data_IF_349670840295
#
_entry.id   IF_349670840295
#
_cell.length_a   1.000
_cell.length_b   1.000
_cell.length_c   1.000
_cell.angle_alpha   90.00
_cell.angle_beta   90.00
_cell.angle_gamma   90.00
#
_symmetry.space_group_name_H-M   'P 1'
#
loop_
_entity.id
_entity.type
_entity.pdbx_description
1 polymer ?
#
# COMPACT_ATOMS: atom_id res chain seq x y z
N UNK A 1 -19.67 -22.44 70.92
CA UNK A 1 -19.88 -22.33 69.78
C UNK A 1 -19.35 -21.52 69.26
N UNK A 2 -18.56 -20.89 68.43
CA UNK A 2 -17.37 -19.83 68.37
C UNK A 2 -18.77 -19.09 67.35
N UNK A 3 -18.79 -17.54 67.44
CA UNK A 3 -19.26 -16.59 66.20
C UNK A 3 -18.11 -16.79 65.43
N UNK A 4 -18.98 -16.59 64.05
CA UNK A 4 -17.94 -15.60 62.99
C UNK A 4 -18.67 -15.05 62.42
N UNK A 5 -18.44 -13.53 62.37
CA UNK A 5 -19.11 -12.75 61.06
C UNK A 5 -18.34 -12.55 60.35
N UNK A 6 -18.37 -12.80 58.99
CA UNK A 6 -18.26 -12.58 58.36
C UNK A 6 -17.86 -10.83 57.36
N UNK A 7 -17.04 -10.10 57.61
CA UNK A 7 -17.05 -9.20 56.84
C UNK A 7 -17.02 -9.02 55.17
N UNK A 8 -18.11 -8.66 54.22
CA UNK A 8 -18.12 -9.15 53.41
C UNK A 8 -17.32 -7.34 52.86
N UNK A 9 -16.12 -7.20 52.22
CA UNK A 9 -15.72 -6.73 51.55
C UNK A 9 -16.24 -6.24 50.30
N UNK A 10 -16.87 -5.54 50.08
CA UNK A 10 -18.00 -4.50 48.47
C UNK A 10 -16.26 -3.68 48.17
N UNK A 11 -15.32 -4.92 47.37
CA UNK A 11 -14.65 -4.24 46.24
C UNK A 11 -15.34 -3.48 45.06
N UNK A 12 -15.65 -2.05 45.33
CA UNK A 12 -16.12 -0.79 44.37
C UNK A 12 -14.85 -0.66 43.21
N UNK A 13 -15.07 -1.43 42.57
CA UNK A 13 -14.22 -1.80 41.21
C UNK A 13 -14.45 -0.12 40.30
N UNK A 14 -13.57 0.94 39.95
CA UNK A 14 -13.44 1.73 39.66
C UNK A 14 -13.44 1.77 38.51
N UNK A 15 -14.64 2.01 37.24
CA UNK A 15 -15.09 2.26 36.62
C UNK A 15 -14.23 3.45 35.55
N UNK A 16 -13.22 3.13 35.35
CA UNK A 16 -12.43 5.07 34.76
C UNK A 16 -13.14 5.18 33.46
N UNK A 17 -13.82 5.95 33.48
CA UNK A 17 -14.77 6.77 32.86
C UNK A 17 -14.02 7.23 31.78
N UNK A 18 -13.75 6.81 30.38
CA UNK A 18 -13.09 7.33 29.21
C UNK A 18 -14.28 8.37 28.68
N UNK A 19 -13.58 9.65 28.55
CA UNK A 19 -13.71 11.22 27.76
C UNK A 19 -13.07 11.04 26.59
N UNK A 20 -13.59 12.36 25.73
CA UNK A 20 -13.11 12.77 24.71
C UNK A 20 -13.53 14.20 24.69
N UNK A 21 -12.02 15.41 23.71
CA UNK A 21 -12.54 16.64 23.17
C UNK A 21 -12.14 16.38 22.38
N UNK A 22 -12.90 17.16 21.48
CA UNK A 22 -12.88 17.52 19.83
C UNK A 22 -12.42 18.84 19.82
N UNK A 23 -11.49 19.41 18.71
CA UNK A 23 -10.86 20.66 18.29
C UNK A 23 -9.99 21.20 17.56
N UNK A 24 -9.63 21.79 17.00
CA UNK A 24 -8.15 22.28 15.95
C UNK A 24 -7.16 22.20 16.86
N UNK A 25 -5.84 21.88 16.01
CA UNK A 25 -4.52 21.82 16.77
C UNK A 25 -4.35 23.03 16.17
N UNK A 26 -3.76 24.23 18.17
CA UNK A 26 -3.06 25.09 17.90
C UNK A 26 -1.72 25.15 18.01
N UNK A 27 -1.14 24.25 18.64
CA UNK A 27 0.13 23.97 18.61
C UNK A 27 0.64 22.36 18.93
N UNK A 28 1.81 21.98 18.55
CA UNK A 28 2.26 20.39 18.67
C UNK A 28 3.71 20.32 18.61
N UNK A 29 3.88 19.95 19.64
CA UNK A 29 5.58 19.27 20.24
C UNK A 29 5.86 17.77 20.06
N UNK A 30 6.83 16.69 20.14
CA UNK A 30 6.89 15.96 20.27
C UNK A 30 5.96 14.92 20.90
N UNK A 31 5.77 15.78 22.04
CA UNK A 31 4.96 15.04 23.14
C UNK A 31 4.23 15.48 24.13
N UNK A 32 3.38 16.80 23.39
CA UNK A 32 2.48 17.50 23.50
C UNK A 32 1.32 17.87 22.49
N UNK A 33 0.32 18.01 23.12
CA UNK A 33 -0.62 18.59 21.75
C UNK A 33 -1.97 19.60 22.62
N UNK A 34 -1.76 20.67 22.11
CA UNK A 34 -3.05 21.52 22.22
C UNK A 34 -4.17 22.16 20.84
N UNK A 35 -5.35 21.73 21.70
CA UNK A 35 -5.99 22.03 20.82
C UNK A 35 -7.34 23.02 21.28
N UNK A 36 -7.81 23.61 20.72
CA UNK A 36 -9.14 24.52 20.78
C UNK A 36 -10.46 24.21 20.51
N UNK A 37 -11.57 23.86 21.18
CA UNK A 37 -12.57 23.43 21.22
C UNK A 37 -13.63 24.54 20.28
N UNK A 38 -14.88 23.65 20.33
CA UNK A 38 -15.75 24.81 19.68
C UNK A 38 -16.63 25.57 20.87
N UNK A 39 -16.10 25.26 22.25
CA UNK A 39 -16.55 26.10 23.46
C UNK A 39 -15.34 27.58 23.55
N UNK A 40 -14.52 27.16 22.47
CA UNK A 40 -13.03 28.13 22.54
C UNK A 40 -12.21 27.92 24.03
N UNK A 41 -12.24 26.48 24.17
CA UNK A 41 -11.10 26.05 25.70
C UNK A 41 -9.80 25.93 24.76
N UNK A 42 -9.23 25.83 25.24
CA UNK A 42 -7.30 25.97 25.08
C UNK A 42 -7.35 24.49 25.60
N UNK A 43 -6.63 23.35 25.20
CA UNK A 43 -6.89 22.10 26.04
C UNK A 43 -5.50 21.34 25.55
N UNK A 44 -4.68 21.01 26.76
CA UNK A 44 -3.28 20.73 26.42
C UNK A 44 -2.93 19.29 27.03
N UNK A 45 -2.48 18.47 26.16
CA UNK A 45 -2.73 16.78 26.35
C UNK A 45 -1.00 16.68 25.90
N UNK A 46 -0.65 15.44 27.35
CA UNK A 46 0.95 14.57 27.08
C UNK A 46 -0.16 13.55 25.73
N UNK A 47 1.01 13.38 24.61
CA UNK A 47 0.81 12.26 23.65
C UNK A 47 2.15 11.34 23.97
N UNK A 48 2.57 11.01 25.16
CA UNK A 48 3.71 10.15 25.24
C UNK A 48 3.31 8.73 25.27
N UNK A 49 2.29 8.12 26.06
CA UNK A 49 1.79 7.34 26.39
C UNK A 49 0.67 7.03 25.06
N UNK A 50 -0.20 7.79 24.29
CA UNK A 50 -1.37 7.39 23.31
C UNK A 50 -1.24 7.20 22.43
N UNK A 51 -1.86 6.08 22.34
CA UNK A 51 -2.42 5.75 20.81
C UNK A 51 -2.22 6.26 19.42
N UNK A 52 -1.77 6.36 18.57
CA UNK A 52 -1.23 7.35 17.21
C UNK A 52 -2.01 6.52 15.68
N UNK A 53 -2.45 5.50 15.79
CA UNK A 53 -2.59 4.88 14.69
C UNK A 53 -3.57 5.13 13.82
N UNK A 54 -4.74 5.74 14.06
CA UNK A 54 -5.72 6.95 13.44
C UNK A 54 -4.44 9.06 13.27
N UNK A 55 -3.60 8.97 13.40
CA UNK A 55 -2.78 9.95 13.24
C UNK A 55 -1.44 9.51 12.26
N UNK A 56 -1.88 10.81 10.94
CA UNK A 56 -0.47 10.61 9.93
C UNK A 56 -0.23 11.93 9.73
N UNK A 57 0.63 11.86 10.76
CA UNK A 57 1.58 13.56 11.06
C UNK A 57 0.04 14.52 11.55
N UNK A 58 0.42 15.17 12.70
CA UNK A 58 -0.15 15.88 13.18
C UNK A 58 0.09 17.91 12.98
N UNK A 59 -0.15 18.45 12.19
CA UNK A 59 -0.18 19.75 11.26
C UNK A 59 -0.99 21.00 12.19
N UNK A 60 -0.69 22.15 12.17
CA UNK A 60 -1.29 23.21 12.63
C UNK A 60 -2.75 23.44 12.15
N UNK A 61 -3.74 23.69 12.16
CA UNK A 61 -4.90 23.99 12.12
C UNK A 61 -5.90 21.87 11.72
N UNK A 62 -5.16 21.32 11.96
CA UNK A 62 -6.10 19.47 11.68
C UNK A 62 -7.13 19.49 13.08
N UNK A 63 -8.24 19.03 12.51
CA UNK A 63 -9.12 18.47 13.82
C UNK A 63 -8.51 17.60 14.23
N UNK A 64 -8.69 17.47 15.58
CA UNK A 64 -8.17 16.37 16.27
C UNK A 64 -9.46 16.01 17.77
N UNK A 65 -9.27 14.63 17.66
CA UNK A 65 -10.23 14.16 18.70
C UNK A 65 -8.95 13.59 19.61
N UNK A 66 -9.10 13.67 21.03
CA UNK A 66 -8.06 13.46 22.32
C UNK A 66 -8.86 12.64 23.08
N UNK A 67 -8.79 11.63 23.07
CA UNK A 67 -9.40 10.46 24.03
C UNK A 67 -8.75 10.42 25.21
N UNK A 68 -9.33 10.34 26.34
CA UNK A 68 -8.53 10.75 27.91
C UNK A 68 -9.56 9.71 29.23
N UNK A 69 -9.00 9.79 29.75
CA UNK A 69 -9.57 8.91 31.11
C UNK A 69 -9.82 9.68 32.30
N UNK A 70 -10.90 10.07 32.75
CA UNK A 70 -11.36 10.71 34.18
C UNK A 70 -11.85 12.58 33.48
N UNK A 71 -11.37 13.25 34.96
CA UNK A 71 -11.92 14.52 34.48
C UNK A 71 -10.37 15.38 33.56
N UNK A 72 -11.11 16.25 33.05
CA UNK A 72 -9.56 16.85 32.03
C UNK A 72 -8.84 17.77 33.02
N UNK A 73 -7.79 17.88 33.37
CA UNK A 73 -6.56 18.53 33.50
C UNK A 73 -5.54 18.77 32.94
N UNK A 74 -5.12 20.07 32.31
CA UNK A 74 -4.10 20.37 31.91
C UNK A 74 -2.66 19.98 31.78
N UNK A 75 -2.09 19.04 30.91
CA UNK A 75 -0.86 18.15 30.53
C UNK A 75 -1.06 16.76 30.32
N UNK A 76 -2.63 16.47 31.07
CA UNK A 76 -3.19 15.03 31.46
C UNK A 76 -2.63 14.09 30.24
N UNK A 77 -2.38 12.98 30.29
CA UNK A 77 -2.03 11.72 29.18
C UNK A 77 -3.09 11.72 28.42
N UNK A 78 -3.22 11.70 27.49
CA UNK A 78 -4.34 11.50 26.36
C UNK A 78 -3.92 9.50 26.02
N UNK A 79 -4.89 8.71 25.87
CA UNK A 79 -5.35 7.80 25.65
C UNK A 79 -4.92 6.95 24.19
N UNK A 80 -5.53 7.98 23.23
CA UNK A 80 -5.99 7.96 21.83
C UNK A 80 -6.20 9.14 20.86
N UNK A 81 -5.70 9.45 19.68
CA UNK A 81 -5.94 10.47 18.80
C UNK A 81 -6.42 9.95 17.46
N UNK A 82 -6.91 11.02 17.10
CA UNK A 82 -8.26 10.30 16.14
C UNK A 82 -7.69 11.76 15.15
N UNK A 83 -7.21 11.81 14.36
CA UNK A 83 -7.28 13.04 13.41
C UNK A 83 -8.35 13.14 12.22
N UNK A 84 -9.10 14.25 11.67
CA UNK A 84 -9.81 14.33 11.00
C UNK A 84 -9.73 15.51 10.05
N UNK A 85 -10.55 14.92 8.41
CA UNK A 85 -10.56 13.70 8.42
C UNK A 85 -9.62 13.05 8.60
N UNK A 86 -10.47 12.17 8.30
CA UNK A 86 -8.91 10.45 8.34
C UNK A 86 -8.41 10.39 6.94
N UNK A 87 -7.13 10.84 6.86
CA UNK A 87 -6.75 10.58 5.75
C UNK A 87 -5.86 9.08 5.33
N UNK A 88 -6.32 8.81 4.08
CA UNK A 88 -6.00 7.75 3.67
C UNK A 88 -4.91 7.32 4.10
N UNK A 89 -4.08 5.74 4.87
CA UNK A 89 -3.00 5.54 5.30
C UNK A 89 -2.42 5.85 3.95
N UNK A 90 -1.28 6.59 4.00
CA UNK A 90 -0.33 6.65 3.14
C UNK A 90 0.37 5.57 3.48
N UNK A 91 0.74 4.33 2.33
CA UNK A 91 1.17 3.02 2.22
C UNK A 91 0.84 2.29 3.19
N UNK A 92 -0.74 2.45 3.10
CA UNK A 92 -1.80 1.23 3.51
C UNK A 92 -2.46 0.06 2.56
N UNK A 93 -2.13 0.93 0.85
CA UNK A 93 -2.60 0.59 0.02
C UNK A 93 -1.70 -0.90 -0.56
N UNK A 94 -1.52 -1.85 0.33
CA UNK A 94 -0.63 -3.12 -0.19
C UNK A 94 -2.47 -3.93 -0.69
N UNK A 95 -1.84 -4.51 -1.82
CA UNK A 95 -2.91 -5.33 -2.61
C UNK A 95 -2.51 -6.67 -1.44
N UNK A 96 -3.37 -7.70 -1.89
CA UNK A 96 -2.92 -9.18 -1.50
C UNK A 96 -1.57 -9.99 -1.12
N UNK A 97 -0.57 -9.24 -2.04
CA UNK A 97 0.41 -9.46 -2.56
C UNK A 97 1.70 -9.02 -1.00
N UNK A 98 0.87 -7.26 -0.54
CA UNK A 98 1.71 -6.91 -0.19
C UNK A 98 2.05 -5.52 -0.99
N UNK A 99 2.21 -5.50 -2.03
CA UNK A 99 2.63 -4.77 -2.76
C UNK A 99 1.64 -2.97 -3.08
N UNK A 100 2.52 -2.50 -2.53
CA UNK A 100 2.28 -0.70 -2.45
C UNK A 100 2.30 0.04 -4.18
N UNK A 101 0.92 -0.40 -4.52
CA UNK A 101 0.14 0.10 -6.03
C UNK A 101 0.85 1.33 -6.26
N UNK A 102 0.51 2.76 -5.32
CA UNK A 102 0.54 4.06 -5.01
C UNK A 102 2.59 4.29 -5.27
N UNK A 103 3.48 3.22 -4.81
CA UNK A 103 4.68 3.39 -4.81
C UNK A 103 5.19 3.24 -5.87
N UNK A 104 4.27 2.77 -7.16
CA UNK A 104 4.47 2.14 -8.91
C UNK A 104 4.87 0.29 -8.53
N UNK A 105 4.62 -0.21 -7.32
CA UNK A 105 5.01 -1.13 -7.03
C UNK A 105 3.82 -2.39 -7.61
N UNK A 106 4.12 -3.63 -8.62
CA UNK A 106 2.89 -4.33 -8.74
C UNK A 106 3.72 -5.79 -8.43
N UNK A 107 2.70 -6.68 -8.19
CA UNK A 107 2.89 -8.25 -8.01
C UNK A 107 3.67 -9.16 -9.18
N UNK A 108 4.44 -9.54 -9.36
CA UNK A 108 4.86 -10.32 -10.61
C UNK A 108 5.14 -11.75 -10.19
N UNK A 109 4.33 -13.09 -10.60
CA UNK A 109 4.06 -14.00 -10.53
C UNK A 109 5.15 -14.96 -10.92
N UNK A 110 6.22 -14.48 -11.92
CA UNK A 110 7.49 -15.33 -12.61
C UNK A 110 8.32 -14.78 -11.74
N UNK A 111 8.43 -13.64 -11.00
CA UNK A 111 9.37 -13.01 -10.02
C UNK A 111 9.39 -13.59 -8.55
N UNK A 112 8.25 -13.77 -8.12
CA UNK A 112 7.18 -13.86 -7.13
C UNK A 112 7.66 -12.52 -6.15
N UNK A 113 7.85 -11.65 -6.64
CA UNK A 113 8.32 -10.55 -5.66
C UNK A 113 7.48 -8.80 -6.73
N UNK A 114 7.68 -7.91 -5.49
CA UNK A 114 6.94 -6.47 -5.72
C UNK A 114 7.59 -5.91 -6.53
N UNK A 115 7.59 -5.69 -8.15
CA UNK A 115 8.74 -5.10 -8.62
C UNK A 115 8.02 -3.62 -9.66
N UNK A 116 8.80 -3.09 -10.28
CA UNK A 116 8.24 -1.73 -10.68
C UNK A 116 8.91 -2.38 -12.05
N UNK A 117 7.77 -2.08 -12.51
CA UNK A 117 8.24 -2.36 -14.37
C UNK A 117 9.22 -1.57 -14.97
N UNK A 118 9.24 -0.07 -15.01
CA UNK A 118 10.04 0.02 -15.80
C UNK A 118 11.85 0.13 -15.04
N UNK A 119 12.03 -0.73 -14.08
CA UNK A 119 13.08 -0.72 -13.54
C UNK A 119 13.48 -2.83 -13.79
N UNK A 120 13.03 -3.43 -14.26
CA UNK A 120 13.00 -4.69 -13.87
C UNK A 120 12.24 -5.06 -15.13
N UNK A 121 11.69 -4.70 -15.75
CA UNK A 121 10.81 -5.07 -17.50
C UNK A 121 11.52 -4.55 -18.83
N UNK A 122 11.50 -5.17 -19.63
CA UNK A 122 11.62 -4.80 -20.88
C UNK A 122 10.48 -3.75 -21.83
N UNK A 123 10.59 -2.87 -21.85
CA UNK A 123 9.08 -1.69 -22.62
C UNK A 123 9.45 -2.09 -23.82
N UNK A 124 8.36 -2.60 -24.09
CA UNK A 124 7.75 -2.09 -25.69
C UNK A 124 6.66 -1.33 -25.95
N UNK A 125 6.56 -1.20 -27.29
CA UNK A 125 5.71 -0.17 -27.78
C UNK A 125 4.45 -0.57 -28.82
N UNK A 126 3.39 -0.48 -29.35
CA UNK A 126 2.72 -1.24 -29.52
C UNK A 126 2.94 -0.21 -31.27
N UNK A 127 2.57 -1.19 -32.22
CA UNK A 127 3.23 -0.94 -33.56
C UNK A 127 1.81 -0.21 -34.71
N UNK A 128 0.63 -0.06 -33.96
CA UNK A 128 -0.31 0.36 -34.17
C UNK A 128 -0.88 2.09 -33.79
N UNK A 129 -0.10 3.04 -33.57
CA UNK A 129 -0.11 3.87 -33.02
C UNK A 129 -0.88 4.35 -32.02
N UNK A 130 -1.45 3.15 -30.89
CA UNK A 130 -2.11 3.18 -29.84
C UNK A 130 -1.66 4.05 -28.40
N UNK A 131 -0.37 4.33 -29.05
CA UNK A 131 0.49 5.34 -27.70
C UNK A 131 0.31 3.79 -26.58
N UNK A 132 -0.07 2.37 -26.64
CA UNK A 132 0.43 1.25 -25.85
C UNK A 132 1.52 0.90 -25.70
N UNK A 133 1.80 0.34 -24.47
CA UNK A 133 2.84 -0.40 -24.14
C UNK A 133 3.34 -1.63 -23.31
N UNK A 134 3.49 -2.30 -23.61
CA UNK A 134 3.81 -3.78 -22.83
C UNK A 134 4.77 -3.96 -22.27
N UNK A 135 5.46 -4.78 -20.82
CA UNK A 135 6.56 -4.70 -20.43
C UNK A 135 6.75 -6.25 -20.16
N UNK A 136 7.85 -7.01 -20.56
CA UNK A 136 8.10 -7.84 -20.54
C UNK A 136 9.11 -8.60 -19.73
N UNK A 137 8.67 -9.02 -18.31
CA UNK A 137 9.60 -9.62 -17.23
C UNK A 137 9.98 -10.92 -17.07
N UNK A 138 11.12 -11.26 -17.44
CA UNK A 138 11.56 -13.07 -17.34
C UNK A 138 11.45 -13.60 -15.72
N UNK A 139 10.84 -14.78 -15.47
CA UNK A 139 11.44 -15.50 -14.14
C UNK A 139 12.99 -14.94 -14.29
N UNK A 140 13.41 -15.93 -12.98
CA UNK A 140 14.99 -15.62 -13.05
C UNK A 140 16.01 -16.59 -13.83
N UNK A 141 15.23 -17.58 -14.14
CA UNK A 141 16.00 -18.88 -14.93
C UNK A 141 15.64 -18.94 -16.47
N UNK A 142 14.65 -17.39 -16.93
CA UNK A 142 14.16 -17.53 -18.26
C UNK A 142 13.24 -18.61 -18.91
N UNK A 143 13.18 -18.93 -18.13
CA UNK A 143 11.99 -20.36 -18.04
C UNK A 143 10.68 -19.80 -18.33
N UNK A 144 10.03 -19.05 -18.13
CA UNK A 144 8.70 -18.13 -18.51
C UNK A 144 9.13 -16.87 -18.11
N UNK A 145 8.25 -15.89 -18.51
CA UNK A 145 7.53 -14.29 -18.60
C UNK A 145 6.80 -14.11 -18.24
N UNK A 146 6.00 -13.27 -18.16
CA UNK A 146 5.29 -12.45 -17.53
C UNK A 146 5.03 -11.03 -18.31
N UNK A 147 3.76 -10.60 -19.02
CA UNK A 147 3.83 -9.43 -20.24
C UNK A 147 2.36 -8.77 -18.80
N UNK A 148 2.92 -7.37 -18.68
CA UNK A 148 2.06 -6.70 -18.05
C UNK A 148 1.14 -5.29 -19.78
N UNK A 149 0.61 -4.97 -19.41
CA UNK A 149 0.05 -4.17 -20.48
C UNK A 149 -0.41 -2.84 -19.90
N UNK A 150 -0.62 -1.72 -20.75
CA UNK A 150 -0.68 -0.40 -20.37
C UNK A 150 -1.91 0.18 -20.42
N UNK A 151 -2.62 -1.36 -21.06
CA UNK A 151 -4.31 -0.93 -22.07
C UNK A 151 -5.19 -1.38 -20.74
N UNK A 152 -4.94 -2.21 -19.63
CA UNK A 152 -5.90 -3.24 -18.92
C UNK A 152 -6.26 -4.17 -19.34
N UNK A 153 -5.31 -4.81 -20.36
CA UNK A 153 -5.50 -6.25 -20.70
C UNK A 153 -5.08 -6.97 -19.69
N UNK A 154 -5.52 -8.26 -18.80
CA UNK A 154 -5.15 -9.01 -18.29
C UNK A 154 -3.68 -9.67 -18.02
N UNK A 155 -2.61 -9.53 -17.31
CA UNK A 155 -0.93 -10.16 -17.45
C UNK A 155 -1.44 -11.85 -18.04
N UNK A 156 -0.38 -11.94 -18.70
CA UNK A 156 -0.08 -13.08 -19.47
C UNK A 156 0.88 -13.76 -19.01
N UNK A 157 1.14 -15.46 -18.55
CA UNK A 157 2.34 -15.67 -18.59
C UNK A 157 2.85 -16.90 -19.38
N UNK A 158 3.97 -16.88 -19.88
CA UNK A 158 4.33 -17.62 -21.37
C UNK A 158 5.49 -18.40 -20.60
N UNK A 159 5.61 -19.62 -21.28
CA UNK A 159 6.71 -20.65 -21.29
C UNK A 159 7.63 -20.62 -22.55
N UNK A 160 8.86 -20.62 -21.98
CA UNK A 160 9.92 -20.99 -22.89
C UNK A 160 10.02 -22.07 -23.71
N UNK A 161 10.21 -22.34 -24.98
CA UNK A 161 10.21 -22.90 -26.34
C UNK A 161 11.66 -22.85 -27.11
N UNK A 162 12.62 -23.96 -27.25
CA UNK A 162 13.37 -23.79 -28.05
C UNK A 162 12.60 -23.63 -29.81
N UNK A 163 13.14 -23.44 -30.24
CA UNK A 163 12.63 -23.07 -31.99
C UNK A 163 13.85 -23.98 -33.09
N UNK A 164 13.31 -24.68 -33.71
CA UNK A 164 13.97 -25.49 -34.81
C UNK A 164 15.21 -24.58 -35.63
N UNK A 165 15.16 -23.73 -35.64
CA UNK A 165 15.97 -22.43 -36.50
C UNK A 165 17.13 -21.74 -35.47
N UNK A 166 17.07 -22.71 -33.72
CA UNK A 166 17.91 -22.02 -33.15
C UNK A 166 17.21 -20.47 -32.31
N UNK A 167 17.48 -20.16 -31.17
CA UNK A 167 17.20 -19.58 -30.35
C UNK A 167 15.68 -19.83 -29.80
N UNK A 168 15.16 -18.73 -29.23
CA UNK A 168 13.87 -18.74 -27.62
C UNK A 168 12.58 -18.34 -28.44
N UNK A 169 11.77 -18.66 -28.14
CA UNK A 169 10.53 -18.24 -28.05
C UNK A 169 9.57 -18.68 -26.59
N UNK A 170 9.09 -17.55 -26.60
CA UNK A 170 7.90 -17.48 -25.05
C UNK A 170 6.59 -17.43 -25.70
N UNK A 171 5.57 -18.20 -25.60
CA UNK A 171 4.37 -18.78 -26.02
C UNK A 171 3.62 -19.88 -24.95
N UNK A 172 2.30 -19.62 -25.07
CA UNK A 172 1.53 -21.16 -24.62
C UNK A 172 1.01 -21.84 -25.55
N UNK A 173 1.00 -23.54 -25.71
CA UNK A 173 0.75 -23.96 -26.57
C UNK A 173 -0.81 -23.93 -27.01
N UNK A 174 -0.97 -22.75 -27.88
CA UNK A 174 -2.33 -22.44 -28.42
C UNK A 174 -2.68 -22.10 -29.24
N UNK A 175 -3.28 -21.76 -30.26
CA UNK A 175 -3.23 -21.05 -31.58
C UNK A 175 -3.56 -19.67 -31.91
N UNK A 176 -4.15 -19.27 -30.60
CA UNK A 176 -4.23 -17.68 -30.48
C UNK A 176 -3.38 -16.77 -29.90
N UNK A 177 -2.17 -17.30 -28.98
CA UNK A 177 -1.33 -17.19 -28.35
C UNK A 177 -0.39 -15.90 -28.61
N UNK A 178 0.10 -15.10 -27.76
CA UNK A 178 1.01 -14.43 -28.04
C UNK A 178 2.42 -14.94 -27.84
N UNK A 179 3.52 -14.47 -28.36
CA UNK A 179 4.20 -15.28 -29.35
C UNK A 179 5.70 -13.81 -29.09
N UNK A 180 6.76 -14.22 -28.13
CA UNK A 180 7.45 -13.41 -27.71
C UNK A 180 8.90 -13.78 -28.21
N UNK A 181 9.70 -13.23 -29.18
CA UNK A 181 11.24 -13.20 -29.68
C UNK A 181 11.88 -12.64 -29.86
N UNK A 182 13.23 -12.35 -29.60
CA UNK A 182 14.51 -11.52 -29.88
C UNK A 182 14.32 -11.71 -31.39
N UNK A 183 14.37 -10.96 -31.90
CA UNK A 183 14.58 -10.91 -33.37
C UNK A 183 15.11 -9.17 -33.83
N UNK A 184 16.33 -9.37 -34.74
CA UNK A 184 17.55 -8.51 -34.68
C UNK A 184 18.12 -7.86 -33.49
N UNK A 185 17.91 -8.35 -32.51
CA UNK A 185 18.12 -7.32 -31.48
C UNK A 185 16.94 -6.72 -30.76
N UNK A 186 15.95 -6.96 -31.02
CA UNK A 186 14.92 -6.08 -30.53
C UNK A 186 13.55 -7.14 -29.74
N UNK A 187 13.17 -7.05 -28.34
CA UNK A 187 12.46 -8.03 -28.22
C UNK A 187 10.73 -7.66 -29.14
N UNK A 188 10.25 -8.43 -29.60
CA UNK A 188 8.84 -8.63 -30.01
C UNK A 188 7.88 -9.36 -29.33
N UNK A 189 6.56 -8.52 -29.56
CA UNK A 189 5.29 -9.84 -29.01
C UNK A 189 4.46 -9.75 -30.35
N UNK A 190 4.17 -10.96 -31.25
CA UNK A 190 3.30 -11.34 -31.69
C UNK A 190 2.25 -11.56 -31.37
N UNK A 191 1.32 -11.79 -32.33
CA UNK A 191 0.18 -12.76 -31.71
C UNK A 191 -0.64 -12.92 -33.35
N UNK A 192 -1.26 -14.52 -33.90
CA UNK A 192 -1.04 -14.69 -34.67
C UNK A 192 -0.50 -14.18 -36.22
N UNK A 193 1.00 -14.83 -36.01
CA UNK A 193 1.95 -14.11 -36.76
C UNK A 193 1.81 -12.54 -37.15
N UNK A 194 0.95 -11.78 -36.40
CA UNK A 194 1.46 -9.77 -36.46
C UNK A 194 1.66 -9.52 -35.28
N UNK A 195 2.80 -8.69 -35.78
CA UNK A 195 3.53 -8.27 -34.95
C UNK A 195 2.31 -6.96 -33.90
N UNK A 196 2.84 -6.77 -32.49
CA UNK A 196 1.49 -6.14 -32.15
C UNK A 196 2.70 -5.19 -31.05
N UNK A 197 3.76 -5.85 -30.70
CA UNK A 197 4.63 -4.50 -29.74
C UNK A 197 6.02 -5.03 -30.29
N UNK A 198 6.73 -3.55 -30.33
CA UNK A 198 8.23 -4.13 -30.52
C UNK A 198 8.89 -2.89 -29.56
N UNK A 199 9.86 -3.84 -29.01
CA UNK A 199 11.23 -2.88 -28.21
C UNK A 199 11.93 -1.80 -29.38
N UNK A 200 11.68 -0.49 -28.46
CA UNK A 200 12.59 0.55 -29.03
C UNK A 200 13.67 0.46 -29.12
N UNK A 201 14.76 0.47 -30.32
CA UNK A 201 15.93 0.36 -30.45
C UNK A 201 16.84 1.73 -29.60
N UNK A 202 17.25 1.03 -28.76
CA UNK A 202 17.93 2.46 -28.02
C UNK A 202 18.87 3.53 -28.81
N UNK A 203 18.13 4.71 -28.64
CA UNK A 203 19.06 5.77 -29.25
C UNK A 203 20.24 6.19 -28.35
#
# INVERSE_FOLDING_TARGET
MLLAVGTLCLMAGCSSKVSSSKGIVSDATMNTVTIVTDKNDTLSFSTMDANKEEVNGLLLNDTLEVFYTGKYTPGMPATKLVQYPQSPLVGGDRDEHGCIGSAGYVWCEVQKDCIRLFEKGIRTEAVDDSDTSAFIVFSPDSTQLELFFSNNQPNEILERRSLPSGGYAWNVEDDDTKNVRLIDGLWTISQRDKLIYTQKAGS
#
